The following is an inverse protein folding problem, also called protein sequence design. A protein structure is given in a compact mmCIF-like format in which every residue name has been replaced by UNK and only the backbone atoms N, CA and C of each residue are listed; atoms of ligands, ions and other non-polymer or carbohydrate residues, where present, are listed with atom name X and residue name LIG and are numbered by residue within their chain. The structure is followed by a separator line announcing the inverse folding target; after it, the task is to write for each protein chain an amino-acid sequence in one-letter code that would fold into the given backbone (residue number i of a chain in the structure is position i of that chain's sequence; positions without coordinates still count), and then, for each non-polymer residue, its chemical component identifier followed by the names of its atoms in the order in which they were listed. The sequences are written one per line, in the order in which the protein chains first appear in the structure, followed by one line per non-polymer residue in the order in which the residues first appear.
data_IF_967463628023
#
_entry.id   IF_967463628023
#
_cell.length_a   1.000
_cell.length_b   1.000
_cell.length_c   1.000
_cell.angle_alpha   90.00
_cell.angle_beta   90.00
_cell.angle_gamma   90.00
#
_symmetry.space_group_name_H-M   'P 1'
#
loop_
_entity.id
_entity.type
_entity.pdbx_description
1 polymer ?
#
# COMPACT_ATOMS: atom_id res chain seq x y z
N UNK A 1 -8.26 -10.52 -5.28
CA UNK A 1 -7.13 -10.27 -4.26
C UNK A 1 -6.89 -9.29 -3.97
N UNK A 2 -8.20 -8.54 -3.87
CA UNK A 2 -8.26 -6.97 -4.24
C UNK A 2 -8.84 -5.68 -2.80
N UNK A 3 -9.48 -6.51 -1.87
CA UNK A 3 -9.99 -5.91 -0.58
C UNK A 3 -8.98 -5.87 0.38
N UNK A 4 -9.35 -4.30 0.95
CA UNK A 4 -8.60 -3.30 1.88
C UNK A 4 -10.11 -2.43 2.92
N UNK A 5 -10.04 -2.73 3.97
CA UNK A 5 -10.95 -2.51 4.77
C UNK A 5 -10.54 -2.38 6.20
N UNK A 6 -11.72 -2.63 6.88
CA UNK A 6 -12.20 -3.38 8.26
C UNK A 6 -12.92 -4.51 8.35
N UNK A 7 -12.78 -5.53 8.86
CA UNK A 7 -13.75 -6.32 8.90
C UNK A 7 -14.27 -6.30 10.70
N UNK A 8 -15.39 -6.64 10.67
CA UNK A 8 -16.16 -6.64 11.77
C UNK A 8 -15.70 -7.62 12.87
N UNK A 9 -16.01 -7.54 13.94
CA UNK A 9 -15.13 -8.15 14.89
C UNK A 9 -15.67 -9.47 15.26
N UNK A 10 -17.05 -9.79 14.89
CA UNK A 10 -17.75 -11.12 14.90
C UNK A 10 -17.39 -11.87 13.53
N UNK A 11 -16.86 -11.22 12.37
CA UNK A 11 -16.50 -12.49 11.65
C UNK A 11 -15.10 -12.81 11.44
N UNK A 12 -15.01 -13.62 10.60
CA UNK A 12 -13.60 -14.84 10.49
C UNK A 12 -12.90 -13.62 10.06
N UNK A 13 -11.19 -13.59 10.54
CA UNK A 13 -10.41 -12.76 9.54
C UNK A 13 -11.00 -10.88 10.27
N UNK A 14 -11.46 -11.24 11.24
CA UNK A 14 -11.86 -9.55 12.04
C UNK A 14 -10.33 -8.93 12.44
N UNK A 15 -10.72 -7.19 11.98
CA UNK A 15 -9.54 -6.23 12.05
C UNK A 15 -9.35 -5.44 10.58
N UNK A 16 -7.95 -4.88 10.31
CA UNK A 16 -8.02 -4.00 9.94
C UNK A 16 -7.23 -4.87 8.59
N UNK A 17 -7.54 -4.95 7.28
CA UNK A 17 -6.91 -5.89 6.09
C UNK A 17 -6.56 -4.66 4.78
N UNK A 18 -5.13 -5.03 4.77
CA UNK A 18 -4.40 -4.50 3.08
C UNK A 18 -3.92 -5.50 2.30
N UNK A 19 -3.91 -4.87 1.14
CA UNK A 19 -2.91 -5.63 -0.23
C UNK A 19 -1.77 -5.58 0.32
N UNK A 20 -0.95 -5.99 0.95
CA UNK A 20 0.14 -5.27 1.40
C UNK A 20 1.08 -5.40 0.55
N UNK A 21 1.11 -6.41 -0.37
CA UNK A 21 1.91 -6.78 -1.69
C UNK A 21 1.03 -7.40 -2.77
N UNK A 22 1.52 -7.63 -4.04
CA UNK A 22 0.63 -8.33 -5.05
C UNK A 22 1.76 -8.51 -6.13
N UNK A 23 1.75 -9.45 -6.76
CA UNK A 23 2.12 -9.81 -7.93
C UNK A 23 2.40 -11.23 -8.75
N UNK A 24 2.57 -11.63 -8.90
CA UNK A 24 2.74 -13.52 -9.81
C UNK A 24 4.08 -14.35 -8.90
N UNK A 25 3.73 -15.51 -8.95
CA UNK A 25 5.21 -16.45 -8.53
C UNK A 25 4.96 -17.40 -10.13
N UNK A 26 6.12 -17.59 -10.22
CA UNK A 26 6.49 -19.56 -10.57
C UNK A 26 7.71 -20.18 -9.65
N UNK A 27 7.50 -21.75 -10.12
CA UNK A 27 8.10 -22.62 -9.14
C UNK A 27 9.54 -22.81 -9.77
N UNK A 28 10.11 -22.87 -9.25
CA UNK A 28 11.64 -22.93 -9.03
C UNK A 28 11.89 -24.57 -9.19
N UNK A 29 11.53 -25.44 -9.72
CA UNK A 29 11.29 -26.28 -10.07
C UNK A 29 10.15 -26.81 -11.00
N UNK A 30 10.70 -27.52 -11.70
CA UNK A 30 9.84 -28.34 -12.81
C UNK A 30 8.56 -29.24 -11.94
N UNK A 31 7.93 -28.81 -11.03
CA UNK A 31 7.04 -29.72 -10.36
C UNK A 31 5.57 -29.02 -10.28
N UNK A 32 4.93 -29.62 -9.86
CA UNK A 32 3.55 -28.91 -9.41
C UNK A 32 3.45 -28.43 -8.05
N UNK A 33 2.85 -27.33 -8.03
CA UNK A 33 3.00 -26.52 -6.65
C UNK A 33 2.24 -27.17 -5.41
N UNK A 34 0.81 -27.62 -6.27
CA UNK A 34 0.11 -28.69 -5.32
C UNK A 34 0.75 -30.16 -4.37
N UNK A 35 1.58 -30.33 -5.58
CA UNK A 35 1.95 -31.45 -4.92
C UNK A 35 3.40 -31.74 -3.89
N UNK A 36 4.18 -30.28 -4.19
CA UNK A 36 4.73 -30.01 -3.38
C UNK A 36 4.54 -29.52 -1.94
N UNK A 37 3.56 -28.63 -2.30
CA UNK A 37 3.08 -28.28 -1.02
C UNK A 37 2.59 -29.77 -0.04
N UNK A 38 1.82 -30.29 -0.50
CA UNK A 38 1.60 -31.53 0.30
C UNK A 38 2.73 -32.39 0.53
N UNK A 39 4.18 -32.38 -0.30
CA UNK A 39 4.96 -32.87 0.53
C UNK A 39 5.72 -32.49 1.81
N UNK A 40 5.46 -31.18 1.83
CA UNK A 40 5.50 -30.57 2.78
C UNK A 40 6.90 -28.95 2.54
N UNK A 41 7.18 -28.98 1.35
CA UNK A 41 8.07 -28.19 1.23
C UNK A 41 8.00 -27.35 -0.78
N UNK A 42 7.76 -26.32 -0.84
CA UNK A 42 7.74 -25.38 -2.01
C UNK A 42 8.79 -24.36 -1.91
N UNK A 43 9.38 -24.47 -3.58
CA UNK A 43 9.93 -23.24 -3.93
C UNK A 43 9.63 -22.53 -4.68
N UNK A 44 9.44 -21.15 -4.99
CA UNK A 44 9.16 -20.56 -5.73
C UNK A 44 9.57 -19.05 -5.80
N UNK A 45 9.51 -18.33 -7.12
CA UNK A 45 9.91 -17.04 -7.53
C UNK A 45 9.63 -16.52 -7.40
N UNK A 46 9.27 -15.02 -6.43
CA UNK A 46 7.85 -14.45 -6.29
C UNK A 46 8.31 -12.90 -6.76
N UNK A 47 7.28 -12.41 -7.46
CA UNK A 47 7.53 -11.14 -8.68
C UNK A 47 6.29 -10.04 -7.69
N UNK A 48 6.53 -10.15 -6.62
CA UNK A 48 5.97 -8.84 -6.12
C UNK A 48 6.69 -7.50 -5.95
N UNK A 49 6.00 -6.33 -5.89
CA UNK A 49 5.91 -4.81 -5.59
C UNK A 49 6.88 -4.85 -4.73
N UNK A 50 6.63 -5.39 -3.29
CA UNK A 50 7.80 -5.53 -1.97
C UNK A 50 8.71 -6.67 -2.58
N UNK A 51 8.31 -8.34 -1.96
CA UNK A 51 9.05 -9.85 -1.89
C UNK A 51 8.82 -9.78 -3.75
N UNK A 52 10.50 -10.19 -3.41
CA UNK A 52 11.04 -10.29 -4.69
C UNK A 52 12.16 -11.66 -4.56
N UNK A 53 12.59 -12.29 -5.62
CA UNK A 53 13.16 -13.43 -5.40
C UNK A 53 12.71 -14.52 -4.97
N UNK A 54 13.85 -15.48 -4.57
CA UNK A 54 13.36 -16.81 -4.31
C UNK A 54 12.78 -16.91 -3.19
N UNK A 55 11.84 -17.90 -2.67
CA UNK A 55 11.59 -18.31 -1.15
C UNK A 55 11.43 -19.51 -1.30
N UNK A 56 11.13 -19.88 -0.06
CA UNK A 56 10.63 -21.80 0.21
C UNK A 56 9.99 -21.47 1.61
N UNK A 57 8.57 -22.27 1.44
CA UNK A 57 7.70 -22.90 2.18
C UNK A 57 7.86 -23.93 2.51
N UNK A 58 7.93 -24.00 3.77
CA UNK A 58 8.71 -25.74 4.59
C UNK A 58 8.08 -25.69 6.17
N UNK A 59 7.18 -27.08 5.77
CA UNK A 59 6.75 -27.62 6.89
C UNK A 59 7.17 -27.90 7.81
N UNK A 60 7.15 -27.33 9.38
CA UNK A 60 7.96 -27.87 10.10
C UNK A 60 7.57 -29.63 10.76
N UNK A 61 8.53 -30.17 10.73
CA UNK A 61 8.77 -31.26 11.27
C UNK A 61 7.50 -32.02 12.78
N UNK A 62 6.63 -32.81 12.35
CA UNK A 62 5.85 -33.62 13.53
C UNK A 62 4.80 -32.01 13.75
N UNK A 63 4.63 -31.36 12.95
CA UNK A 63 3.50 -30.02 13.29
C UNK A 63 2.55 -30.21 11.40
N UNK A 64 1.56 -30.71 11.32
CA UNK A 64 1.16 -30.74 10.19
C UNK A 64 0.28 -28.91 9.82
N UNK A 65 0.61 -28.36 10.40
CA UNK A 65 -0.17 -27.12 10.23
C UNK A 65 0.70 -25.75 10.57
N UNK A 66 2.02 -25.74 11.18
CA UNK A 66 3.17 -24.89 11.20
C UNK A 66 4.34 -25.17 10.38
N UNK A 67 4.43 -23.38 9.37
CA UNK A 67 5.14 -23.47 8.32
C UNK A 67 5.89 -22.52 8.70
N UNK A 68 7.50 -22.95 7.85
CA UNK A 68 8.42 -21.24 7.68
C UNK A 68 8.21 -21.16 6.41
N UNK A 69 8.39 -19.93 6.70
CA UNK A 69 8.83 -18.90 4.96
C UNK A 69 9.87 -18.32 5.35
N UNK A 70 10.63 -18.84 3.99
CA UNK A 70 12.59 -18.91 4.44
C UNK A 70 12.96 -18.01 2.99
N UNK A 71 13.38 -16.37 3.17
CA UNK A 71 14.06 -16.30 1.88
C UNK A 71 15.33 -16.42 1.20
N UNK A 72 15.74 -16.85 0.00
CA UNK A 72 16.57 -17.30 -0.19
C UNK A 72 18.01 -16.43 -0.03
N UNK A 73 19.15 -16.98 -0.03
CA UNK A 73 20.21 -15.52 -0.59
C UNK A 73 20.14 -15.89 -2.21
N UNK A 74 19.66 -14.46 -2.92
CA UNK A 74 19.83 -13.91 -4.05
C UNK A 74 19.51 -12.75 -4.44
N UNK A 75 19.58 -11.91 -5.20
CA UNK A 75 19.95 -10.72 -5.68
C UNK A 75 18.28 -9.98 -5.30
N UNK A 76 17.29 -10.28 -4.63
CA UNK A 76 16.23 -9.72 -3.86
C UNK A 76 15.99 -10.37 -2.33
N UNK A 77 17.02 -10.77 -1.76
CA UNK A 77 17.76 -10.87 -0.09
C UNK A 77 18.46 -9.14 0.09
N UNK A 78 17.74 -8.82 1.10
CA UNK A 78 18.18 -7.70 1.58
C UNK A 78 18.61 -7.84 3.51
N UNK A 79 19.15 -7.47 4.61
CA UNK A 79 19.31 -7.18 5.46
C UNK A 79 18.21 -6.42 5.91
N UNK A 80 17.09 -5.90 5.57
CA UNK A 80 16.12 -5.01 5.98
C UNK A 80 14.90 -5.56 5.90
N UNK A 81 14.27 -5.46 7.23
CA UNK A 81 12.76 -6.26 7.53
C UNK A 81 11.49 -5.40 6.49
N UNK A 82 11.32 -6.31 5.42
CA UNK A 82 10.56 -5.38 4.51
C UNK A 82 8.83 -4.78 5.38
N UNK A 83 8.51 -5.71 6.22
CA UNK A 83 7.14 -4.82 6.92
C UNK A 83 7.40 -3.66 7.59
N UNK A 84 8.94 -2.89 7.76
CA UNK A 84 9.25 -1.62 8.76
C UNK A 84 9.55 -0.72 7.57
N UNK A 85 10.21 -1.48 5.99
CA UNK A 85 10.70 -0.69 4.82
C UNK A 85 9.57 -0.19 4.17
N UNK A 86 8.44 -0.85 3.97
CA UNK A 86 7.39 -0.80 3.32
C UNK A 86 5.80 -1.06 4.05
N UNK A 87 5.43 -0.43 5.06
CA UNK A 87 4.53 -0.69 5.98
C UNK A 87 3.05 -0.59 4.77
N UNK A 88 3.05 0.48 4.23
CA UNK A 88 2.15 0.85 3.11
C UNK A 88 1.42 -0.31 2.06
N UNK A 89 -0.10 -0.43 1.98
CA UNK A 89 -0.62 -0.97 0.90
C UNK A 89 -0.20 -0.48 -0.31
N UNK A 90 -0.45 -1.69 -1.12
CA UNK A 90 0.16 -1.45 -2.96
C UNK A 90 -0.94 -0.85 -3.61
N UNK A 91 -2.25 -0.79 -3.26
CA UNK A 91 -2.88 -0.19 -3.86
C UNK A 91 -3.49 1.05 -3.26
N UNK A 92 -3.63 1.41 -2.10
CA UNK A 92 -4.23 2.61 -1.28
C UNK A 92 -3.05 3.86 -0.95
N UNK A 93 -1.41 2.97 -0.60
CA UNK A 93 -0.62 3.66 0.44
C UNK A 93 -1.22 3.68 1.63
N UNK A 94 -1.87 3.74 1.78
CA UNK A 94 -2.21 3.47 3.50
C UNK A 94 -1.43 2.40 4.14
N UNK A 95 -1.53 3.15 5.80
CA UNK A 95 -0.47 2.03 6.61
C UNK A 95 -1.78 0.96 6.93
N UNK A 96 -1.97 -0.31 7.90
CA UNK A 96 -2.69 -1.05 8.59
C UNK A 96 -3.37 0.01 9.88
N UNK A 97 -2.85 0.73 10.16
CA UNK A 97 -3.46 1.30 11.29
C UNK A 97 -4.33 2.66 10.45
N UNK A 98 -3.82 3.32 9.67
CA UNK A 98 -4.57 4.37 8.92
C UNK A 98 -5.79 3.54 8.74
N UNK A 99 -6.11 2.32 7.57
CA UNK A 99 -6.85 2.06 7.49
C UNK A 99 -8.17 1.39 8.75
N UNK A 100 -7.50 0.99 9.73
CA UNK A 100 -7.90 0.80 10.95
C UNK A 100 -8.98 1.84 11.64
N UNK A 101 -7.92 3.49 11.40
CA UNK A 101 -8.13 4.41 11.89
C UNK A 101 -9.13 5.54 11.10
N UNK A 102 -9.57 5.31 9.80
CA UNK A 102 -9.93 6.02 8.80
C UNK A 102 -11.30 6.76 9.44
N UNK A 103 -12.06 5.73 10.13
CA UNK A 103 -13.40 6.57 10.39
C UNK A 103 -13.66 7.48 11.74
N UNK A 104 -12.01 7.51 12.45
CA UNK A 104 -11.60 8.27 13.23
C UNK A 104 -11.41 9.64 12.48
N UNK A 105 -10.25 9.24 11.76
CA UNK A 105 -9.65 10.52 10.95
C UNK A 105 -10.88 11.29 9.68
N UNK A 106 -11.62 10.75 9.56
CA UNK A 106 -12.80 11.32 9.02
C UNK A 106 -13.69 12.11 9.70
N UNK A 107 -14.08 11.61 11.25
CA UNK A 107 -15.01 12.33 12.33
C UNK A 107 -14.40 13.67 12.13
N UNK A 108 -12.89 13.21 12.94
CA UNK A 108 -12.03 14.87 13.08
C UNK A 108 -11.82 15.91 11.81
N UNK A 109 -12.14 15.36 10.70
CA UNK A 109 -12.18 16.38 9.60
C UNK A 109 -13.12 16.62 9.72
N UNK A 110 -14.29 16.43 9.63
CA UNK A 110 -15.66 16.47 9.71
C UNK A 110 -15.75 17.61 10.40
N UNK A 111 -15.38 17.63 11.89
CA UNK A 111 -15.56 18.40 12.93
C UNK A 111 -15.25 19.63 12.53
N UNK A 112 -13.78 19.18 12.56
CA UNK A 112 -12.44 20.77 12.23
C UNK A 112 -13.32 21.45 11.11
N UNK A 113 -14.13 20.88 9.50
CA UNK A 113 -14.59 21.61 9.15
C UNK A 113 -15.90 22.31 9.57
N UNK A 114 -16.65 21.65 9.88
CA UNK A 114 -18.11 22.59 10.93
C UNK A 114 -17.20 23.77 11.60
N UNK A 115 -15.92 23.33 12.64
CA UNK A 115 -15.26 24.74 13.48
C UNK A 115 -15.05 25.41 12.39
N UNK A 116 -14.51 25.51 11.20
CA UNK A 116 -14.73 26.51 10.54
C UNK A 116 -15.22 27.19 9.44
N UNK A 117 -16.92 26.58 10.12
CA UNK A 117 -17.66 27.43 8.91
C UNK A 117 -17.25 27.14 7.04
N UNK A 118 -17.09 25.90 7.26
CA UNK A 118 -16.55 25.60 5.64
C UNK A 118 -17.82 25.13 5.19
N UNK A 119 -17.55 25.84 3.60
CA UNK A 119 -18.76 25.90 2.88
C UNK A 119 -19.34 24.31 2.49
N UNK A 120 -20.22 24.11 2.55
CA UNK A 120 -21.14 22.56 2.14
C UNK A 120 -20.59 22.81 0.59
N UNK A 121 -19.88 22.48 -0.11
CA UNK A 121 -20.09 22.32 -1.76
C UNK A 121 -18.83 21.25 -2.49
N UNK A 122 -19.21 20.89 -3.22
CA UNK A 122 -18.53 19.82 -4.27
C UNK A 122 -16.91 20.23 -4.78
N UNK A 123 -16.10 19.65 -4.24
CA UNK A 123 -14.89 19.87 -3.99
C UNK A 123 -14.00 19.67 -5.59
N UNK A 124 -13.74 20.86 -6.49
CA UNK A 124 -13.23 20.03 -7.73
C UNK A 124 -11.98 20.22 -7.87
N UNK A 125 -11.40 19.61 -8.53
CA UNK A 125 -9.52 19.84 -8.70
C UNK A 125 -9.83 20.70 -9.96
N UNK A 126 -10.75 21.52 -11.13
CA UNK A 126 -10.86 21.90 -12.10
C UNK A 126 -11.11 23.43 -11.12
N UNK A 127 -11.03 23.71 -10.01
CA UNK A 127 -11.44 24.75 -9.24
C UNK A 127 -10.09 25.36 -8.60
N UNK A 128 -9.01 24.49 -8.24
CA UNK A 128 -7.78 24.75 -7.88
C UNK A 128 -6.73 24.87 -9.00
N UNK A 129 -6.33 26.19 -8.19
CA UNK A 129 -4.82 26.93 -9.62
C UNK A 129 -3.75 25.71 -8.99
N UNK A 130 -3.28 25.38 -10.37
CA UNK A 130 -1.44 24.67 -9.88
C UNK A 130 -1.06 26.01 -9.36
N UNK A 131 -0.01 25.39 -8.46
CA UNK A 131 1.14 26.45 -7.84
C UNK A 131 1.81 26.03 -9.12
N UNK A 132 2.24 27.11 -9.60
CA UNK A 132 3.56 27.12 -10.63
C UNK A 132 4.56 27.53 -10.13
N UNK A 133 5.58 26.98 -10.77
CA UNK A 133 6.97 27.61 -10.24
C UNK A 133 7.15 29.06 -10.51
N UNK A 134 7.50 29.79 -9.12
CA UNK A 134 7.90 30.60 -9.44
C UNK A 134 9.43 31.23 -8.74
N UNK A 135 10.21 31.62 -9.58
CA UNK A 135 12.06 32.25 -9.49
C UNK A 135 11.47 33.12 -8.06
N UNK A 136 12.36 32.34 -6.61
CA UNK A 136 12.87 32.72 -5.66
C UNK A 136 14.00 32.66 -5.53
N UNK A 137 14.33 33.89 -4.74
CA UNK A 137 15.84 34.02 -4.34
C UNK A 137 16.77 32.97 -3.33
N UNK A 138 15.62 32.23 -2.24
CA UNK A 138 15.49 31.20 -1.08
C UNK A 138 14.26 30.51 -1.23
N UNK A 139 14.43 29.42 -0.62
CA UNK A 139 13.27 28.54 -0.14
C UNK A 139 12.50 29.39 0.74
N UNK A 140 11.27 28.78 1.12
CA UNK A 140 10.70 29.42 2.52
C UNK A 140 10.18 28.01 2.72
N UNK A 141 9.74 28.10 4.41
CA UNK A 141 8.96 27.34 5.17
C UNK A 141 8.26 28.08 5.93
N UNK A 142 7.17 27.33 5.65
CA UNK A 142 5.72 28.29 6.58
C UNK A 142 4.86 26.67 6.84
N UNK A 143 4.64 27.02 8.35
CA UNK A 143 3.97 25.81 9.05
C UNK A 143 2.55 25.21 7.94
N UNK A 144 2.54 24.26 7.81
CA UNK A 144 1.36 23.37 6.68
C UNK A 144 1.99 23.31 5.14
N UNK A 145 3.26 23.64 4.96
CA UNK A 145 3.71 23.99 3.56
C UNK A 145 4.56 22.69 3.35
N UNK A 146 3.89 22.09 1.92
CA UNK A 146 4.96 20.55 1.93
C UNK A 146 5.07 21.39 0.38
N UNK A 147 6.79 20.97 0.45
CA UNK A 147 7.60 20.81 -0.86
C UNK A 147 7.80 19.76 -1.51
N UNK A 148 7.61 19.98 -3.29
CA UNK A 148 7.83 18.77 -3.52
C UNK A 148 9.07 18.75 -4.68
N UNK A 149 10.33 18.23 -5.05
CA UNK A 149 11.38 18.04 -5.43
C UNK A 149 10.66 18.32 -6.63
N UNK A 150 10.86 19.16 -7.80
CA UNK A 150 10.73 19.44 -9.40
C UNK A 150 11.51 18.00 -10.38
N UNK A 151 10.59 16.75 -10.68
CA UNK A 151 11.43 16.36 -11.63
C UNK A 151 10.97 16.48 -12.77
N UNK A 152 11.35 16.88 -13.82
CA UNK A 152 10.97 17.22 -15.33
C UNK A 152 9.33 16.61 -15.12
N UNK A 153 8.67 17.21 -15.77
CA UNK A 153 7.09 17.06 -16.35
C UNK A 153 6.12 17.48 -15.99
N UNK A 154 4.58 17.03 -16.18
CA UNK A 154 3.85 18.07 -16.75
C UNK A 154 2.84 17.80 -14.83
N UNK A 155 2.52 18.93 -14.24
CA UNK A 155 1.59 18.64 -13.13
C UNK A 155 -0.05 18.18 -13.72
N UNK A 156 -0.37 17.76 -12.87
CA UNK A 156 -1.66 17.12 -12.82
C UNK A 156 -2.77 16.96 -12.06
N UNK A 157 -3.61 17.36 -11.62
CA UNK A 157 -4.81 16.80 -10.48
C UNK A 157 -5.62 15.32 -10.91
N UNK A 158 -5.53 14.49 -10.22
CA UNK A 158 -6.31 13.10 -10.47
C UNK A 158 -7.51 12.88 -9.15
N UNK A 159 -8.82 13.23 -10.06
CA UNK A 159 -9.87 13.03 -9.95
C UNK A 159 -10.31 11.78 -9.61
N UNK A 160 -10.62 10.98 -8.36
CA UNK A 160 -11.21 9.45 -8.84
C UNK A 160 -12.70 10.06 -7.81
N UNK A 161 -13.48 9.27 -8.43
CA UNK A 161 -14.93 9.21 -8.20
C UNK A 161 -15.36 7.94 -8.36
N UNK A 162 -15.22 7.19 -7.49
CA UNK A 162 -15.36 5.45 -7.51
C UNK A 162 -14.66 4.77 -8.96
N UNK A 163 -15.25 4.27 -10.00
CA UNK A 163 -14.60 3.61 -11.20
C UNK A 163 -13.68 4.88 -12.48
N UNK A 164 -14.44 5.89 -11.91
CA UNK A 164 -13.91 6.74 -13.36
C UNK A 164 -12.60 7.79 -12.58
N UNK A 165 -11.79 8.04 -13.20
CA UNK A 165 -10.58 9.06 -12.79
C UNK A 165 -10.78 10.00 -14.21
N UNK A 166 -11.07 11.19 -13.61
CA UNK A 166 -10.44 12.88 -14.11
C UNK A 166 -9.06 12.87 -14.16
N UNK A 167 -8.78 13.64 -15.47
CA UNK A 167 -6.86 14.22 -15.30
C UNK A 167 -7.20 15.53 -15.78
N UNK A 168 -6.74 16.58 -14.41
CA UNK A 168 -6.90 17.74 -15.13
C UNK A 168 -5.28 18.56 -15.50
N UNK A 169 -5.07 18.97 -16.27
CA UNK A 169 -3.25 19.01 -16.03
C UNK A 169 -3.30 20.76 -16.91
#
# INVERSE_FOLDING_TARGET
ADFEGVIPKDNYGAGAVIVWDRGWYRPVKDEDPVAALAKGKLEVEVFGFKMRGRWTLARMSGKDKEWLLLKKADGGAADEELTERYPQSVLSGLTIEEIRDAGAKEAAIRARLEALGAPRRDVSPRDQPFMLATLARAPFSKEGWLFEMKYDGVRAFALRRDDTVELHG
#
